data_IF_902955129347
#
_entry.id   IF_902955129347
#
_cell.length_a   1.000
_cell.length_b   1.000
_cell.length_c   1.000
_cell.angle_alpha   90.00
_cell.angle_beta   90.00
_cell.angle_gamma   90.00
#
_symmetry.space_group_name_H-M   'P 1'
#
loop_
_entity.id
_entity.type
_entity.pdbx_description
1 polymer ?
#
# COMPACT_ATOMS: atom_id res chain seq x y z
N UNK A 1 32.29 39.48 -11.36
CA UNK A 1 31.41 39.11 -10.56
C UNK A 1 31.65 37.38 -10.66
N UNK A 2 32.20 36.27 -9.55
CA UNK A 2 31.97 35.37 -9.19
C UNK A 2 32.96 34.00 -10.13
N UNK A 3 33.78 33.86 -10.47
CA UNK A 3 35.08 32.94 -10.94
C UNK A 3 34.45 31.63 -10.74
N UNK A 4 35.08 30.49 -11.71
CA UNK A 4 35.30 29.22 -11.36
C UNK A 4 36.11 28.75 -10.27
N UNK A 5 35.42 27.77 -9.51
CA UNK A 5 36.23 27.16 -8.58
C UNK A 5 37.16 25.77 -9.18
N UNK A 6 38.39 25.94 -9.23
CA UNK A 6 39.28 24.87 -9.71
C UNK A 6 39.53 24.58 -8.30
N UNK A 7 39.16 23.14 -8.50
CA UNK A 7 39.95 22.32 -7.38
C UNK A 7 41.58 22.24 -7.16
N UNK A 8 42.13 22.88 -6.64
CA UNK A 8 43.98 22.81 -6.57
C UNK A 8 43.73 22.26 -5.14
N UNK A 9 43.95 20.55 -5.15
CA UNK A 9 44.53 20.06 -4.18
C UNK A 9 45.68 19.84 -3.89
N UNK A 10 46.49 21.09 -3.17
CA UNK A 10 48.32 20.94 -2.97
C UNK A 10 48.63 19.88 -1.88
N UNK A 11 49.41 18.82 -2.51
CA UNK A 11 49.91 17.74 -1.94
C UNK A 11 51.45 18.00 -1.63
N UNK A 12 51.23 18.16 -0.21
CA UNK A 12 52.60 18.48 0.33
C UNK A 12 52.59 16.75 1.40
N UNK A 13 54.04 16.29 1.66
CA UNK A 13 54.17 15.32 2.08
C UNK A 13 53.24 14.41 3.17
N UNK A 14 52.61 13.85 3.30
CA UNK A 14 52.32 12.88 4.26
C UNK A 14 52.21 11.30 4.00
N UNK A 15 52.61 10.68 4.37
CA UNK A 15 52.60 9.39 3.93
C UNK A 15 51.14 8.65 4.38
N UNK A 16 50.25 8.51 3.94
CA UNK A 16 48.62 8.18 4.44
C UNK A 16 48.88 6.67 4.17
N UNK A 17 49.06 6.22 5.23
CA UNK A 17 48.72 4.98 5.97
C UNK A 17 47.00 4.28 5.07
N UNK A 18 46.53 3.64 4.18
CA UNK A 18 45.10 3.70 4.39
C UNK A 18 45.27 2.39 4.97
N UNK A 19 44.46 1.60 5.28
CA UNK A 19 44.79 0.64 6.79
C UNK A 19 44.32 -0.60 5.30
N UNK A 20 44.77 -1.75 5.41
CA UNK A 20 44.65 -2.66 4.13
C UNK A 20 43.21 -3.30 4.60
N UNK A 21 43.24 -3.39 3.46
CA UNK A 21 41.60 -3.81 3.02
C UNK A 21 41.29 -4.79 3.31
N UNK A 22 40.43 -5.16 4.83
CA UNK A 22 40.40 -6.55 5.37
C UNK A 22 39.08 -6.90 4.50
N UNK A 23 39.47 -8.11 3.56
CA UNK A 23 38.59 -8.90 2.49
C UNK A 23 37.24 -9.01 2.93
N UNK A 24 36.23 -8.13 3.25
CA UNK A 24 34.92 -8.45 3.66
C UNK A 24 34.08 -8.87 2.36
N UNK A 25 34.43 -10.42 2.61
CA UNK A 25 33.37 -11.47 0.87
C UNK A 25 32.19 -10.47 1.15
N UNK A 26 31.71 -9.90 -0.27
CA UNK A 26 30.76 -9.26 -0.83
C UNK A 26 30.08 -10.38 -0.22
N UNK A 27 28.65 -10.32 -0.14
CA UNK A 27 27.55 -11.71 0.26
C UNK A 27 27.39 -12.14 -1.18
N UNK A 28 27.13 -13.61 -1.21
CA UNK A 28 26.43 -13.69 -2.78
C UNK A 28 25.71 -13.27 -2.86
N UNK A 29 25.37 -13.12 -4.26
CA UNK A 29 24.53 -11.63 -4.83
C UNK A 29 22.80 -12.69 -4.92
N UNK A 30 22.78 -13.62 -4.63
CA UNK A 30 21.36 -14.63 -4.13
C UNK A 30 21.02 -13.99 -3.05
N UNK A 31 21.63 -13.83 -1.50
CA UNK A 31 21.20 -12.66 -0.77
C UNK A 31 20.75 -11.13 -1.28
N UNK A 32 20.77 -10.73 -2.22
CA UNK A 32 20.94 -9.36 -2.81
C UNK A 32 19.77 -9.54 -3.23
N UNK A 33 18.88 -10.90 -3.78
CA UNK A 33 17.81 -10.85 -4.74
C UNK A 33 16.81 -11.51 -3.67
N UNK A 34 16.97 -11.14 -2.52
CA UNK A 34 15.44 -11.71 -2.14
C UNK A 34 14.04 -11.12 -2.68
N UNK A 35 13.08 -11.88 -3.03
CA UNK A 35 11.90 -11.48 -3.37
C UNK A 35 11.71 -10.48 -1.84
N UNK A 36 11.20 -8.95 -1.79
CA UNK A 36 10.99 -8.67 -0.87
C UNK A 36 9.94 -9.01 0.16
N UNK A 37 10.35 -9.34 1.31
CA UNK A 37 9.71 -10.20 2.16
C UNK A 37 8.53 -9.49 2.48
N UNK A 38 7.38 -10.05 2.28
CA UNK A 38 6.33 -9.39 2.87
C UNK A 38 6.22 -9.45 4.49
N UNK A 39 5.74 -7.56 5.01
CA UNK A 39 5.73 -7.29 5.91
C UNK A 39 4.44 -8.51 6.27
N UNK A 40 4.75 -8.90 7.32
CA UNK A 40 3.73 -9.41 8.19
C UNK A 40 2.72 -8.40 8.44
N UNK A 41 2.97 -7.02 9.09
CA UNK A 41 1.79 -6.00 9.78
C UNK A 41 0.86 -5.95 8.62
N UNK A 42 2.18 -5.27 7.17
CA UNK A 42 1.03 -4.56 5.78
C UNK A 42 0.09 -6.00 5.50
N UNK A 43 0.34 -7.51 5.45
CA UNK A 43 -0.34 -8.48 5.25
C UNK A 43 -1.48 -8.67 6.11
N UNK A 44 -1.20 -8.28 7.11
CA UNK A 44 -2.54 -8.84 8.21
C UNK A 44 -3.28 -7.40 8.45
N UNK A 45 -3.16 -6.22 8.12
CA UNK A 45 -3.56 -5.03 7.92
C UNK A 45 -4.67 -4.88 6.82
N UNK A 46 -3.78 -5.34 5.52
CA UNK A 46 -4.61 -5.14 4.53
C UNK A 46 -5.62 -6.35 4.39
N UNK A 47 -5.45 -7.65 4.95
CA UNK A 47 -6.55 -8.62 5.11
C UNK A 47 -7.82 -8.18 6.42
N UNK A 48 -7.43 -7.04 7.01
CA UNK A 48 -8.64 -7.33 7.65
C UNK A 48 -9.36 -5.68 7.32
N UNK A 49 -8.58 -5.12 6.73
CA UNK A 49 -9.18 -3.76 5.96
C UNK A 49 -10.15 -4.22 4.91
N UNK A 50 -10.12 -5.52 3.70
CA UNK A 50 -10.50 -6.07 3.10
C UNK A 50 -11.85 -6.72 3.55
N UNK A 51 -11.35 -7.84 4.77
CA UNK A 51 -12.70 -8.58 5.26
C UNK A 51 -13.53 -7.42 5.82
N UNK A 52 -13.11 -6.04 6.48
CA UNK A 52 -14.11 -4.86 6.81
C UNK A 52 -14.63 -4.25 5.98
N UNK A 53 -13.93 -3.94 5.36
CA UNK A 53 -15.19 -3.74 3.89
C UNK A 53 -15.51 -3.80 2.74
N UNK A 54 -15.56 -5.34 2.87
CA UNK A 54 -16.00 -6.03 2.04
C UNK A 54 -16.61 -7.58 2.07
N UNK A 55 -16.27 -7.95 2.77
CA UNK A 55 -16.36 -9.62 3.15
C UNK A 55 -17.91 -9.74 3.09
N UNK A 56 -19.12 -9.21 3.09
CA UNK A 56 -20.58 -9.28 2.71
C UNK A 56 -20.19 -9.46 0.86
N UNK A 57 -19.67 -8.82 0.00
CA UNK A 57 -19.51 -8.41 -1.56
C UNK A 57 -18.66 -9.82 -1.91
N UNK A 58 -18.38 -11.09 -0.99
CA UNK A 58 -17.45 -12.01 -1.22
C UNK A 58 -16.19 -11.80 -2.29
N UNK A 59 -16.07 -12.78 -3.35
CA UNK A 59 -14.31 -12.16 -3.62
C UNK A 59 -14.55 -11.53 -4.27
N UNK A 60 -15.08 -10.90 -5.63
CA UNK A 60 -15.01 -9.63 -6.32
C UNK A 60 -14.88 -8.27 -5.48
N UNK A 61 -16.06 -8.16 -4.53
CA UNK A 61 -15.78 -6.79 -3.95
C UNK A 61 -14.75 -6.77 -2.97
N UNK A 62 -13.97 -8.12 -2.32
CA UNK A 62 -12.60 -7.82 -1.25
C UNK A 62 -11.53 -7.61 -2.52
N UNK A 63 -11.65 -8.43 -3.88
CA UNK A 63 -10.21 -8.23 -4.55
C UNK A 63 -10.52 -6.13 -4.90
N UNK A 64 -11.38 -6.15 -5.29
CA UNK A 64 -12.06 -4.76 -5.62
C UNK A 64 -11.22 -3.72 -4.45
N UNK A 65 -11.28 -3.89 -3.34
CA UNK A 65 -11.30 -3.05 -1.73
C UNK A 65 -9.59 -3.16 -1.93
N UNK A 66 -9.13 -3.94 -2.44
CA UNK A 66 -7.47 -4.90 -2.26
C UNK A 66 -7.21 -3.81 -3.56
N UNK A 67 -7.91 -3.84 -4.76
CA UNK A 67 -7.32 -3.13 -5.72
C UNK A 67 -7.28 -1.87 -5.74
N UNK A 68 -8.19 -0.72 -4.86
CA UNK A 68 -8.29 0.36 -4.46
C UNK A 68 -7.08 0.81 -3.89
N UNK A 69 -6.71 0.03 -2.94
CA UNK A 69 -5.60 0.40 -1.69
C UNK A 69 -3.97 0.21 -2.27
N UNK A 70 -4.17 -0.73 -3.43
CA UNK A 70 -2.70 -1.17 -3.97
C UNK A 70 -2.92 -0.07 -5.05
N UNK A 71 -3.78 0.35 -6.20
CA UNK A 71 -3.28 2.11 -6.85
C UNK A 71 -3.58 3.11 -5.67
N UNK A 72 -3.88 3.52 -4.49
CA UNK A 72 -3.29 4.54 -3.73
C UNK A 72 -2.11 4.36 -3.59
N UNK A 73 -1.49 2.81 -3.10
CA UNK A 73 0.25 2.59 -2.78
C UNK A 73 1.09 3.06 -3.95
N UNK A 74 0.68 2.88 -5.48
CA UNK A 74 1.29 3.34 -6.72
C UNK A 74 1.39 4.52 -6.52
N UNK A 75 0.23 5.28 -6.82
CA UNK A 75 0.06 6.64 -6.79
C UNK A 75 0.98 7.33 -5.46
N UNK A 76 0.95 7.14 -3.97
CA UNK A 76 1.72 7.01 -3.03
C UNK A 76 3.16 7.36 -3.11
N UNK A 77 3.68 5.80 -3.87
CA UNK A 77 5.37 5.68 -4.29
C UNK A 77 5.72 7.00 -5.20
N UNK A 78 4.27 7.06 -6.09
CA UNK A 78 5.23 7.81 -7.38
C UNK A 78 5.12 9.48 -6.90
N UNK A 79 4.27 10.14 -5.81
CA UNK A 79 4.01 11.53 -5.54
C UNK A 79 4.31 11.79 -4.09
N UNK A 80 5.18 12.28 -3.13
CA UNK A 80 4.91 12.58 -2.34
C UNK A 80 3.69 13.41 -1.53
N UNK A 81 3.10 13.83 -2.85
CA UNK A 81 1.63 14.81 -2.10
C UNK A 81 0.62 13.44 -1.56
N UNK A 82 0.72 12.41 -2.83
CA UNK A 82 0.15 11.22 -2.69
C UNK A 82 0.42 10.24 -1.71
N UNK A 83 1.19 10.40 -1.58
CA UNK A 83 2.31 9.54 0.19
C UNK A 83 1.25 10.84 1.21
N UNK A 84 1.37 12.05 0.77
CA UNK A 84 0.56 12.51 2.24
C UNK A 84 -0.89 12.12 2.07
N UNK A 85 -1.40 12.26 1.20
CA UNK A 85 -2.90 11.77 1.02
C UNK A 85 -3.52 10.71 1.51
N UNK A 86 -2.77 9.52 0.96
CA UNK A 86 -3.00 8.25 1.17
C UNK A 86 -2.19 7.57 2.27
N UNK A 87 -1.16 7.74 2.61
CA UNK A 87 0.18 7.37 3.16
C UNK A 87 0.83 6.79 2.52
N UNK A 88 2.11 5.99 2.67
CA UNK A 88 3.71 5.72 2.53
C UNK A 88 3.84 4.40 2.28
N UNK A 89 3.17 3.66 3.01
CA UNK A 89 3.12 2.20 3.26
C UNK A 89 1.75 1.31 3.05
N UNK A 90 0.98 0.36 3.07
CA UNK A 90 -0.14 -0.47 2.53
C UNK A 90 -0.38 0.02 4.13
N UNK A 91 0.07 -0.92 5.16
CA UNK A 91 -0.54 -0.21 6.65
C UNK A 91 -0.99 0.90 6.53
N UNK A 92 -0.01 2.30 6.34
CA UNK A 92 -0.63 3.42 6.53
C UNK A 92 -1.64 4.08 5.84
N UNK A 93 -2.11 3.46 4.52
CA UNK A 93 -2.91 4.04 3.83
C UNK A 93 -4.09 2.63 4.31
N UNK A 94 -4.23 1.83 5.03
CA UNK A 94 -5.43 1.08 5.47
C UNK A 94 -5.81 1.70 6.69
N UNK A 95 -4.85 2.09 7.71
CA UNK A 95 -4.79 2.92 8.90
C UNK A 95 -5.27 4.34 9.08
N UNK A 96 -5.43 4.85 7.72
CA UNK A 96 -5.25 6.53 7.68
C UNK A 96 -6.29 6.84 8.63
N UNK A 97 -6.99 8.07 8.74
CA UNK A 97 -7.93 8.07 9.54
C UNK A 97 -8.92 8.15 8.41
N UNK A 98 -10.54 7.94 8.44
CA UNK A 98 -11.57 8.40 7.59
C UNK A 98 -11.27 7.74 6.41
N UNK A 99 -10.02 6.78 6.19
CA UNK A 99 -10.14 6.07 4.48
C UNK A 99 -11.16 4.58 4.73
N UNK A 100 -10.65 4.05 5.96
CA UNK A 100 -11.53 3.05 5.46
C UNK A 100 -12.33 2.63 7.39
N UNK A 101 -13.75 2.64 7.13
CA UNK A 101 -14.64 2.98 8.33
C UNK A 101 -13.95 1.53 9.75
N UNK A 102 -13.96 1.05 9.36
CA UNK A 102 -14.12 -0.14 10.04
C UNK A 102 -12.13 -0.21 10.97
N UNK A 103 -11.75 0.89 10.88
CA UNK A 103 -10.30 1.64 11.56
C UNK A 103 -11.10 2.46 12.80
N UNK A 104 -11.85 3.04 12.41
CA UNK A 104 -12.70 3.67 13.51
C UNK A 104 -13.12 3.08 14.88
N UNK A 105 -13.10 3.88 16.14
CA UNK A 105 -12.54 3.07 17.05
C UNK A 105 -14.30 2.85 17.52
N UNK A 106 -15.23 3.89 16.68
CA UNK A 106 -16.30 4.14 17.37
C UNK A 106 -17.59 3.27 16.21
N UNK A 107 -16.66 2.62 14.99
CA UNK A 107 -17.18 1.65 13.96
C UNK A 107 -17.75 0.46 14.93
N UNK A 108 -19.12 -0.15 14.47
CA UNK A 108 -19.20 -1.58 15.29
C UNK A 108 -18.72 -2.59 14.52
N UNK A 109 -17.93 -2.05 13.67
CA UNK A 109 -16.90 -3.50 12.94
C UNK A 109 -15.47 -3.56 13.26
N UNK A 110 -15.47 -2.98 14.26
CA UNK A 110 -13.73 -1.89 14.45
C UNK A 110 -13.25 -3.57 15.57
N UNK A 111 -14.75 -4.17 16.89
CA UNK A 111 -13.51 -4.78 17.67
C UNK A 111 -14.25 -6.12 16.83
N UNK A 112 -14.95 -6.16 15.73
CA UNK A 112 -15.08 -7.51 15.30
C UNK A 112 -13.47 -8.02 13.93
N UNK A 113 -13.24 -6.72 13.59
CA UNK A 113 -12.44 -6.57 12.30
C UNK A 113 -10.77 -6.91 13.14
N UNK A 114 -10.82 -6.05 14.79
CA UNK A 114 -9.61 -6.71 15.52
C UNK A 114 -9.86 -8.45 16.68
N UNK A 115 -11.02 -8.74 16.45
CA UNK A 115 -10.76 -10.20 16.74
C UNK A 115 -11.02 -11.68 15.84
N UNK A 116 -11.11 -11.19 14.39
CA UNK A 116 -11.23 -11.60 13.33
C UNK A 116 -10.13 -12.73 13.41
N UNK A 117 -10.09 -14.29 13.20
CA UNK A 117 -8.96 -14.91 12.46
C UNK A 117 -9.12 -16.26 11.70
N UNK A 118 -8.51 -16.48 11.04
CA UNK A 118 -8.20 -18.15 10.23
C UNK A 118 -9.40 -19.23 10.37
N UNK A 119 -10.11 -18.62 11.47
CA UNK A 119 -11.37 -19.76 11.93
C UNK A 119 -12.70 -19.36 10.64
N UNK A 120 -12.54 -17.98 10.37
CA UNK A 120 -13.66 -17.57 9.30
C UNK A 120 -12.96 -17.35 7.91
N UNK A 121 -14.18 -18.16 7.23
CA UNK A 121 -13.69 -18.32 6.10
C UNK A 121 -13.73 -16.91 4.87
N UNK A 122 -14.24 -16.00 4.94
CA UNK A 122 -14.15 -14.63 4.48
C UNK A 122 -12.84 -14.10 5.14
N UNK A 123 -12.25 -14.19 6.04
CA UNK A 123 -10.94 -13.72 6.57
C UNK A 123 -9.62 -14.13 6.07
N UNK A 124 -9.73 -15.86 5.75
CA UNK A 124 -8.85 -16.76 4.72
C UNK A 124 -9.18 -16.05 3.79
N UNK A 125 -9.67 -16.16 2.87
CA UNK A 125 -10.07 -15.33 1.71
C UNK A 125 -9.75 -13.90 1.57
N UNK A 126 -9.91 -12.98 2.45
CA UNK A 126 -9.08 -11.45 2.74
C UNK A 126 -7.71 -11.98 2.75
N UNK A 127 -6.77 -12.93 3.65
CA UNK A 127 -5.77 -12.83 3.79
C UNK A 127 -4.85 -13.98 2.57
N UNK A 128 -5.74 -14.53 1.13
CA UNK A 128 -5.52 -15.08 0.49
C UNK A 128 -4.90 -13.78 -0.72
N UNK A 129 -6.41 -12.60 -0.55
CA UNK A 129 -6.21 -11.82 -2.08
C UNK A 129 -5.48 -10.81 -1.41
N UNK A 130 -4.99 -10.32 -0.20
CA UNK A 130 -3.77 -9.44 0.46
C UNK A 130 -2.53 -10.05 0.00
N UNK A 131 -2.19 -11.26 0.24
CA UNK A 131 -0.95 -11.63 -0.02
C UNK A 131 -0.93 -11.69 -1.99
N UNK A 132 -1.85 -12.05 -2.49
CA UNK A 132 -1.74 -11.76 -3.81
C UNK A 132 -1.30 -10.39 -4.66
N UNK A 133 -1.97 -9.32 -3.76
CA UNK A 133 -1.63 -7.96 -3.41
C UNK A 133 -0.36 -7.61 -3.73
N UNK A 134 0.02 -7.63 -2.25
CA UNK A 134 1.80 -7.20 -2.22
C UNK A 134 2.25 -8.51 -2.86
N UNK A 135 2.12 -9.46 -3.32
CA UNK A 135 3.17 -9.89 -4.75
C UNK A 135 3.05 -9.78 -5.72
N UNK A 136 1.85 -8.53 -6.14
CA UNK A 136 1.53 -7.94 -7.38
C UNK A 136 1.16 -8.67 -8.11
N UNK A 137 0.44 -9.81 -8.01
CA UNK A 137 -0.19 -10.57 -8.52
C UNK A 137 -1.79 -10.91 -8.63
N UNK A 138 -2.03 -9.70 -7.77
CA UNK A 138 -3.74 -9.94 -8.49
C UNK A 138 -3.86 -8.36 -9.16
N UNK A 139 -4.63 -9.20 -10.24
CA UNK A 139 -5.06 -8.20 -11.39
C UNK A 139 -6.29 -7.09 -10.58
N UNK A 140 -6.17 -5.54 -11.75
CA UNK A 140 -7.24 -4.83 -10.92
C UNK A 140 -8.23 -4.93 -11.77
N UNK A 141 -9.65 -5.61 -11.12
CA UNK A 141 -10.81 -5.25 -11.62
C UNK A 141 -11.84 -4.31 -11.93
N UNK A 142 -10.84 -2.97 -11.53
CA UNK A 142 -11.43 -1.81 -10.52
C UNK A 142 -11.14 -0.82 -11.92
N UNK A 143 -10.37 -0.75 -12.65
CA UNK A 143 -10.49 0.17 -13.90
C UNK A 143 -9.19 0.97 -13.21
N UNK A 144 -8.18 1.26 -12.49
CA UNK A 144 -7.56 1.99 -11.53
C UNK A 144 -8.30 3.18 -10.65
N UNK A 145 -9.18 2.56 -10.06
CA UNK A 145 -10.13 3.01 -8.87
C UNK A 145 -8.81 3.19 -7.71
N UNK A 146 -9.59 4.95 -7.05
CA UNK A 146 -8.79 5.01 -5.90
C UNK A 146 -9.86 5.34 -4.86
N UNK A 147 -10.97 5.59 -5.13
CA UNK A 147 -12.41 5.85 -4.37
C UNK A 147 -13.38 4.89 -4.72
N UNK A 148 -14.23 4.69 -3.47
CA UNK A 148 -15.48 3.91 -3.96
C UNK A 148 -16.39 4.32 -2.70
N UNK A 149 -17.41 4.08 -3.23
CA UNK A 149 -18.57 3.99 -1.99
C UNK A 149 -19.69 2.92 -2.12
N UNK A 150 -20.31 2.49 -1.26
CA UNK A 150 -21.60 1.62 -1.11
C UNK A 150 -22.82 2.32 -2.27
N UNK A 151 -23.78 1.72 -3.01
CA UNK A 151 -24.91 2.79 -3.36
C UNK A 151 -26.05 2.75 -2.61
N UNK A 152 -25.55 2.75 -1.19
CA UNK A 152 -26.33 2.91 0.15
C UNK A 152 -26.22 4.44 0.47
N UNK A 153 -25.21 5.12 -0.06
CA UNK A 153 -24.66 6.36 0.27
C UNK A 153 -24.54 7.67 -1.10
N UNK A 154 -24.47 9.01 -0.90
CA UNK A 154 -23.92 9.50 -2.13
C UNK A 154 -23.44 10.61 -1.63
N UNK A 155 -21.79 10.50 -1.64
CA UNK A 155 -20.99 11.20 -1.04
C UNK A 155 -20.64 12.83 -2.53
N UNK A 156 -20.81 13.81 -1.55
CA UNK A 156 -20.97 14.95 -2.39
C UNK A 156 -19.76 14.67 -3.57
N UNK A 157 -18.70 14.16 -3.47
CA UNK A 157 -17.06 14.36 -4.67
C UNK A 157 -17.65 12.95 -5.81
N UNK A 158 -18.60 12.32 -5.79
CA UNK A 158 -19.18 11.57 -7.00
C UNK A 158 -20.07 12.01 -7.61
N UNK A 159 -21.11 13.09 -7.40
CA UNK A 159 -22.00 13.59 -8.09
C UNK A 159 -21.61 14.59 -8.89
N UNK A 160 -22.05 14.07 -10.63
CA UNK A 160 -21.79 13.97 -11.74
C UNK A 160 -20.23 13.50 -12.01
N UNK A 161 -20.11 12.53 -11.57
CA UNK A 161 -18.80 12.13 -11.88
C UNK A 161 -19.17 10.15 -12.29
N UNK A 162 -18.99 9.94 -13.53
CA UNK A 162 -19.52 8.70 -13.76
C UNK A 162 -17.96 7.33 -12.94
N UNK A 163 -18.58 6.49 -12.17
CA UNK A 163 -17.74 5.44 -11.98
C UNK A 163 -17.17 4.64 -12.96
N UNK A 164 -15.94 4.36 -12.75
CA UNK A 164 -15.19 3.40 -14.15
C UNK A 164 -15.58 2.10 -14.14
N UNK A 165 -16.11 1.17 -12.65
CA UNK A 165 -16.30 0.00 -12.66
C UNK A 165 -17.48 0.15 -11.43
N UNK A 166 -18.35 -0.75 -11.65
CA UNK A 166 -19.46 -1.18 -10.74
C UNK A 166 -19.40 -2.75 -10.32
N UNK A 167 -19.20 -2.68 -9.04
CA UNK A 167 -18.77 -4.19 -8.34
C UNK A 167 -19.50 -4.85 -7.47
N UNK A 168 -20.54 -5.45 -7.72
CA UNK A 168 -21.82 -5.55 -6.38
C UNK A 168 -22.39 -4.60 -6.14
N UNK A 169 -22.51 -3.97 -4.88
CA UNK A 169 -22.89 -2.93 -4.53
C UNK A 169 -21.90 -1.87 -4.49
N UNK A 170 -20.73 -1.88 -5.01
CA UNK A 170 -19.63 -0.41 -4.75
C UNK A 170 -19.95 -0.21 -6.05
N UNK A 171 -19.65 1.61 -6.10
CA UNK A 171 -19.16 2.28 -7.46
C UNK A 171 -17.86 2.69 -6.85
N UNK A 172 -17.16 2.50 -8.25
CA UNK A 172 -15.59 2.74 -8.15
C UNK A 172 -15.00 3.67 -9.09
N UNK A 173 -14.54 4.86 -8.45
CA UNK A 173 -14.04 6.27 -9.64
C UNK A 173 -12.40 6.29 -9.50
N UNK A 174 -12.36 6.77 -10.13
CA UNK A 174 -10.74 7.34 -10.37
C UNK A 174 -10.60 9.04 -10.22
N UNK A 175 -10.11 9.45 -9.40
CA UNK A 175 -10.36 11.12 -8.91
C UNK A 175 -8.90 11.61 -8.94
N UNK A 176 -7.95 10.78 -8.46
CA UNK A 176 -6.74 11.12 -7.71
C UNK A 176 -5.31 11.62 -9.01
#
# INVERSE_FOLDING_TARGET
MIELLIFGLVVTGGVLLFPKSVGATLPPVSDILQPAQISNVDLDTLARTIWGEARGEGYSGMQAVANVIMNRYEQAQASVAKARQFGGTVSEICRKPYQFSAWNITDPNFSKMQAVRTADAQFRQALDIAEKALRGTLSDITGGADHYHTAAVDPSWSRGVEPVAVINSHQFYRLA
#
